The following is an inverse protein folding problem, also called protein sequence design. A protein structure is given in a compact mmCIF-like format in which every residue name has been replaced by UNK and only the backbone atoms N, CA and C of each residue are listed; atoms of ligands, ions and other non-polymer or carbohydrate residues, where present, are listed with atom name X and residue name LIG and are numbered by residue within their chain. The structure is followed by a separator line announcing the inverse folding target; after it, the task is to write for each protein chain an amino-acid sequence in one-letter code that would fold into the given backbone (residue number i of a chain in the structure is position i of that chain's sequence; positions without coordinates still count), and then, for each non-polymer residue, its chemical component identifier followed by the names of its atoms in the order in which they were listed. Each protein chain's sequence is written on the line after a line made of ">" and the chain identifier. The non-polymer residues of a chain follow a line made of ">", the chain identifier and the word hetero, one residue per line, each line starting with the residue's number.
data_IF_818186625268
#
_entry.id   IF_818186625268
#
_cell.length_a   1.000
_cell.length_b   1.000
_cell.length_c   1.000
_cell.angle_alpha   90.00
_cell.angle_beta   90.00
_cell.angle_gamma   90.00
#
_symmetry.space_group_name_H-M   'P 1'
#
loop_
_entity.id
_entity.type
_entity.pdbx_description
1 polymer ?
#
# COMPACT_ATOMS: atom_id res chain seq x y z
N UNK A 1 5.57 -6.71 -4.82
CA UNK A 1 5.45 -5.83 -3.63
C UNK A 1 4.85 -4.66 -4.47
N UNK A 2 3.29 -4.35 -3.59
CA UNK A 2 2.92 -3.14 -4.43
C UNK A 2 3.05 -2.02 -3.49
N UNK A 3 3.27 -2.04 -2.28
CA UNK A 3 3.81 -0.47 -1.46
C UNK A 3 4.48 -1.09 0.18
N UNK A 4 4.83 0.12 0.61
CA UNK A 4 5.58 0.17 1.61
C UNK A 4 5.24 1.45 2.42
N UNK A 5 4.59 1.67 3.95
CA UNK A 5 4.31 2.21 4.84
C UNK A 5 5.09 2.54 5.68
N UNK A 6 6.16 3.53 5.99
CA UNK A 6 7.25 4.25 6.87
C UNK A 6 6.00 4.89 7.99
N UNK A 7 6.47 4.69 9.10
CA UNK A 7 5.85 4.90 10.31
C UNK A 7 6.57 5.70 11.66
N UNK A 8 6.16 6.25 12.41
CA UNK A 8 7.13 6.52 13.66
C UNK A 8 5.99 6.32 14.50
N UNK A 9 6.13 5.16 15.89
CA UNK A 9 5.56 4.77 16.60
C UNK A 9 6.53 4.54 18.13
N UNK A 10 6.01 5.92 18.91
CA UNK A 10 6.83 6.05 20.27
C UNK A 10 8.59 6.71 19.97
N UNK A 11 8.85 7.15 19.44
CA UNK A 11 9.81 7.48 18.49
C UNK A 11 10.80 6.44 18.04
N UNK A 12 10.18 5.46 17.41
CA UNK A 12 10.76 4.46 16.60
C UNK A 12 10.38 4.58 15.59
N UNK A 13 11.14 4.62 14.43
CA UNK A 13 10.96 4.74 12.86
C UNK A 13 11.06 2.92 12.58
N UNK A 14 9.71 2.86 11.59
CA UNK A 14 9.56 1.03 11.30
C UNK A 14 8.99 1.37 10.15
N UNK A 15 8.80 0.53 9.01
CA UNK A 15 8.30 0.37 8.07
C UNK A 15 7.42 -1.26 7.72
N UNK A 16 6.32 -0.94 7.00
CA UNK A 16 5.09 -2.20 7.29
C UNK A 16 5.69 -2.57 5.27
N UNK A 17 5.56 -3.67 4.44
CA UNK A 17 6.05 -3.60 3.69
C UNK A 17 4.52 -4.93 3.20
N UNK A 18 3.51 -4.05 1.93
CA UNK A 18 2.71 -5.04 1.50
C UNK A 18 2.66 -5.36 0.01
N UNK A 19 2.12 -6.31 0.22
CA UNK A 19 2.12 -7.27 -1.67
C UNK A 19 0.72 -6.50 -2.40
N UNK A 20 0.83 -7.41 -3.64
CA UNK A 20 -0.41 -6.37 -4.50
C UNK A 20 -1.78 -7.21 -4.63
N UNK A 21 -1.73 -7.67 -3.22
CA UNK A 21 -3.28 -8.37 -2.33
C UNK A 21 -3.85 -7.64 -1.94
N UNK A 22 -3.05 -6.26 -1.14
CA UNK A 22 -3.31 -5.45 -0.40
C UNK A 22 -3.80 -4.12 -0.82
N UNK A 23 -4.51 -3.50 -0.93
CA UNK A 23 -4.91 -1.71 -1.01
C UNK A 23 -4.95 -1.26 0.20
N UNK A 24 -4.14 0.04 -0.56
CA UNK A 24 -3.81 1.02 0.57
C UNK A 24 -4.99 2.39 0.21
N UNK A 25 -5.48 2.81 1.21
CA UNK A 25 -6.58 3.78 1.35
C UNK A 25 -5.78 4.95 1.94
N UNK A 26 -6.04 5.91 1.27
CA UNK A 26 -5.74 7.43 2.31
C UNK A 26 -7.28 8.72 2.91
N UNK A 27 -7.42 8.36 4.01
CA UNK A 27 -9.19 8.54 4.33
C UNK A 27 -8.45 10.02 5.30
N UNK A 28 -8.65 11.51 4.06
CA UNK A 28 -8.31 12.70 5.00
C UNK A 28 -6.83 12.67 6.04
N UNK A 29 -6.45 12.17 7.19
CA UNK A 29 -5.12 12.05 7.27
C UNK A 29 -4.58 10.39 8.06
N UNK A 30 -5.67 9.62 7.33
CA UNK A 30 -5.40 8.46 8.08
C UNK A 30 -5.00 7.28 6.80
N UNK A 31 -4.33 6.20 6.90
CA UNK A 31 -3.95 5.22 6.05
C UNK A 31 -4.56 3.81 6.74
N UNK A 32 -5.21 3.41 5.71
CA UNK A 32 -5.94 2.33 5.77
C UNK A 32 -5.50 1.23 4.36
N UNK A 33 -5.74 0.05 5.72
CA UNK A 33 -4.78 -1.11 4.62
C UNK A 33 -5.66 -2.28 4.25
N UNK A 34 -6.09 -2.71 3.22
CA UNK A 34 -7.12 -3.57 3.32
C UNK A 34 -6.74 -4.85 2.55
N UNK A 35 -7.38 -6.23 2.92
CA UNK A 35 -6.88 -7.23 1.88
C UNK A 35 -8.64 -7.98 1.81
N UNK A 36 -8.29 -8.11 0.33
CA UNK A 36 -9.61 -9.04 0.24
C UNK A 36 -11.44 -8.63 0.71
N UNK A 37 -11.16 -7.05 0.99
CA UNK A 37 -12.46 -6.64 1.52
C UNK A 37 -12.16 -6.33 3.63
N UNK A 38 -11.70 -6.78 3.63
CA UNK A 38 -10.86 -6.57 5.27
C UNK A 38 -10.02 -5.92 5.78
N UNK A 39 -10.22 -4.95 6.74
CA UNK A 39 -9.27 -3.91 7.28
C UNK A 39 -8.52 -4.84 7.98
N UNK A 40 -7.04 -4.68 7.42
CA UNK A 40 -5.75 -5.51 8.04
C UNK A 40 -4.46 -4.12 8.97
N UNK A 41 -4.57 -3.18 8.58
CA UNK A 41 -4.06 -1.88 9.45
C UNK A 41 -5.11 -1.00 9.08
N UNK A 42 -4.97 0.27 10.46
CA UNK A 42 -5.13 1.31 10.13
C UNK A 42 -3.60 2.10 11.05
N UNK A 43 -3.02 3.36 10.21
CA UNK A 43 -2.22 4.14 10.30
C UNK A 43 -2.85 5.44 10.88
N UNK A 44 -2.98 5.81 12.13
CA UNK A 44 -3.28 7.23 12.61
C UNK A 44 -2.51 8.02 12.42
N UNK A 45 -3.13 9.23 11.83
CA UNK A 45 -1.82 10.75 11.48
C UNK A 45 -0.79 10.72 12.20
N UNK A 46 -1.12 10.68 13.28
CA UNK A 46 0.64 10.94 14.84
C UNK A 46 1.33 9.91 14.18
N UNK A 47 0.93 8.63 13.62
CA UNK A 47 2.08 7.35 13.33
C UNK A 47 2.47 7.18 12.13
N UNK A 48 2.08 7.96 10.72
CA UNK A 48 2.66 7.73 9.85
C UNK A 48 3.52 8.99 9.52
N UNK A 49 4.63 8.84 8.54
CA UNK A 49 5.34 9.97 8.12
C UNK A 49 5.05 9.95 6.12
N UNK A 50 5.26 8.77 5.60
CA UNK A 50 5.09 8.63 4.03
C UNK A 50 4.91 7.49 3.70
N UNK A 51 4.10 7.04 2.35
CA UNK A 51 4.07 6.22 1.97
C UNK A 51 4.97 5.91 0.64
N UNK A 52 5.56 4.57 0.37
CA UNK A 52 6.50 4.37 -0.80
C UNK A 52 5.98 3.30 -1.66
N UNK A 53 5.08 3.85 -2.67
CA UNK A 53 4.77 2.97 -4.07
C UNK A 53 5.84 1.98 -3.87
N UNK A 54 5.79 0.77 -3.99
CA UNK A 54 6.60 -0.32 -4.67
C UNK A 54 6.59 -0.34 -6.31
N UNK A 55 7.90 -0.55 -6.49
CA UNK A 55 8.56 -0.41 -7.89
C UNK A 55 7.22 -0.82 -8.51
N UNK A 56 6.41 -0.20 -9.14
CA UNK A 56 5.31 -0.76 -10.16
C UNK A 56 6.16 -1.79 -11.50
N UNK A 57 6.45 -2.58 -11.20
CA UNK A 57 6.47 -3.80 -12.27
C UNK A 57 5.38 -3.62 -13.29
N UNK A 58 5.94 -2.98 -14.63
CA UNK A 58 5.34 -2.26 -15.52
C UNK A 58 3.97 -3.34 -15.69
N UNK A 59 2.93 -2.75 -15.56
CA UNK A 59 1.49 -3.59 -15.66
C UNK A 59 1.57 -4.20 -16.76
N UNK A 60 2.13 -5.43 -17.33
CA UNK A 60 2.48 -6.04 -18.66
C UNK A 60 1.12 -5.34 -19.06
N UNK A 61 1.03 -4.91 -19.90
CA UNK A 61 -0.46 -4.14 -20.74
C UNK A 61 -0.87 -6.17 -21.06
N UNK A 62 -2.02 -6.16 -20.36
CA UNK A 62 -3.00 -7.39 -21.07
C UNK A 62 -2.87 -7.39 -22.65
N UNK A 63 -2.12 -8.45 -23.09
CA UNK A 63 -2.15 -8.67 -24.71
C UNK A 63 -4.23 -8.50 -24.65
N UNK A 64 -3.93 -7.85 -25.80
CA UNK A 64 -5.40 -7.70 -26.53
C UNK A 64 -5.30 -9.85 -27.36
N UNK A 65 -6.17 -10.56 -26.60
CA UNK A 65 -6.33 -11.39 -27.48
C UNK A 65 -6.72 -11.10 -28.80
N UNK A 66 -5.88 -12.20 -29.64
CA UNK A 66 -5.62 -12.26 -30.71
C UNK A 66 -6.63 -11.91 -32.22
N UNK A 67 -5.83 -11.28 -33.29
CA UNK A 67 -7.11 -11.78 -34.56
C UNK A 67 -5.56 -12.22 -35.82
N UNK A 68 -6.33 -13.66 -36.43
CA UNK A 68 -5.49 -13.87 -37.80
C UNK A 68 -4.49 -14.42 -37.74
#
# INVERSE_FOLDING_TARGET
>A
MAFTVFYTRNGKVGYDSYDDDHIVGVHEAVIEVTKRGEQVKLYSPNCWDYVEPGEKLPTKPAMPSRIR
#
